data_IF_144594600328
#
_entry.id   IF_144594600328
#
_cell.length_a   1.000
_cell.length_b   1.000
_cell.length_c   1.000
_cell.angle_alpha   90.00
_cell.angle_beta   90.00
_cell.angle_gamma   90.00
#
_symmetry.space_group_name_H-M   'P 1'
#
loop_
_entity.id
_entity.type
_entity.pdbx_description
1 polymer ?
#
# COMPACT_ATOMS: atom_id res chain seq x y z
N UNK A 1 18.40 8.76 -12.00
CA UNK A 1 17.57 8.38 -11.47
C UNK A 1 17.11 8.80 -10.39
N UNK A 2 16.45 8.33 -9.51
CA UNK A 2 15.92 8.71 -8.81
C UNK A 2 15.61 7.43 -7.23
N UNK A 3 16.04 7.64 -5.83
CA UNK A 3 16.01 6.22 -5.24
C UNK A 3 14.99 7.02 -4.51
N UNK A 4 14.01 6.31 -4.01
CA UNK A 4 13.00 6.60 -3.23
C UNK A 4 12.59 5.47 -1.91
N UNK A 5 12.91 5.25 -1.20
CA UNK A 5 12.73 4.10 -0.09
C UNK A 5 11.11 4.51 0.65
N UNK A 6 10.49 3.23 0.27
CA UNK A 6 8.75 3.27 0.74
C UNK A 6 9.12 2.01 2.30
N UNK A 7 8.49 2.82 2.87
CA UNK A 7 8.47 2.28 4.28
C UNK A 7 7.41 1.60 4.33
N UNK A 8 7.55 0.43 5.05
CA UNK A 8 6.78 -1.10 5.64
C UNK A 8 5.77 -0.55 6.52
N UNK A 9 4.38 -0.29 6.00
CA UNK A 9 3.51 0.23 6.75
C UNK A 9 2.75 -1.15 7.34
N UNK A 10 2.35 -1.24 8.52
CA UNK A 10 1.36 -2.39 9.22
C UNK A 10 0.05 -2.09 8.83
N UNK A 11 -0.55 -2.75 7.73
CA UNK A 11 -1.83 -2.58 7.60
C UNK A 11 -2.66 -3.64 8.85
N UNK A 12 -3.41 -2.61 9.05
CA UNK A 12 -4.86 -2.58 10.45
C UNK A 12 -5.27 -4.19 10.10
N UNK A 13 -4.99 -5.46 10.32
CA UNK A 13 -5.77 -6.73 10.49
C UNK A 13 -7.23 -5.76 10.74
N UNK A 14 -8.19 -5.57 10.22
CA UNK A 14 -9.35 -5.72 10.17
C UNK A 14 -9.91 -7.15 10.47
N UNK A 15 -9.16 -7.45 11.41
CA UNK A 15 -9.68 -9.05 11.78
C UNK A 15 -10.89 -8.93 12.86
N UNK A 16 -11.67 -7.83 13.14
CA UNK A 16 -12.65 -7.58 14.10
C UNK A 16 -14.19 -6.52 14.02
N UNK A 17 -13.46 -6.33 12.39
CA UNK A 17 -15.29 -6.17 11.63
C UNK A 17 -14.97 -6.67 10.27
N UNK A 18 -15.73 -7.82 10.70
CA UNK A 18 -16.33 -8.77 9.65
C UNK A 18 -17.18 -7.55 8.72
N UNK A 19 -16.77 -8.10 7.63
CA UNK A 19 -16.80 -7.22 6.21
C UNK A 19 -18.42 -7.23 6.04
N UNK A 20 -19.20 -6.36 5.74
CA UNK A 20 -20.18 -6.76 5.44
C UNK A 20 -20.47 -7.43 4.46
N UNK A 21 -20.81 -8.63 4.76
CA UNK A 21 -21.57 -9.67 3.87
C UNK A 21 -22.01 -9.21 3.25
N UNK A 22 -22.88 -8.75 1.52
CA UNK A 22 -23.44 -8.20 0.63
C UNK A 22 -24.82 -8.98 1.11
N UNK A 23 -25.07 -9.23 2.10
CA UNK A 23 -26.20 -9.72 2.18
C UNK A 23 -27.39 -9.46 2.38
N UNK A 24 -27.94 -8.77 1.51
CA UNK A 24 -29.41 -7.46 1.20
C UNK A 24 -29.80 -8.39 2.30
N UNK A 25 -30.21 -7.14 3.08
CA UNK A 25 -31.29 -7.82 4.25
C UNK A 25 -32.53 -7.11 3.54
N UNK A 26 -33.41 -8.94 3.47
CA UNK A 26 -34.62 -8.50 2.80
C UNK A 26 -35.62 -7.67 2.58
N UNK A 27 -35.75 -6.54 2.04
CA UNK A 27 -36.64 -6.07 1.98
C UNK A 27 -37.54 -7.06 0.86
N UNK A 28 -38.75 -7.24 1.39
CA UNK A 28 -39.98 -7.81 1.07
C UNK A 28 -40.37 -7.18 0.14
N UNK A 29 -40.16 -7.50 -1.57
CA UNK A 29 -40.67 -7.16 -2.65
C UNK A 29 -40.94 -8.34 -3.75
N UNK A 30 -42.39 -8.59 -3.49
CA UNK A 30 -42.76 -9.66 -3.98
C UNK A 30 -42.08 -9.12 -5.99
N UNK A 31 -41.50 -10.22 -6.60
CA UNK A 31 -41.55 -10.63 -7.57
C UNK A 31 -41.09 -12.18 -8.34
N UNK A 32 -42.16 -12.25 -8.90
CA UNK A 32 -42.78 -13.92 -9.16
C UNK A 32 -40.92 -14.57 -10.21
N UNK A 33 -40.66 -16.06 -9.57
CA UNK A 33 -40.19 -17.14 -10.45
C UNK A 33 -40.31 -16.67 -11.91
N UNK A 34 -39.35 -16.59 -12.44
CA UNK A 34 -38.73 -16.78 -13.80
C UNK A 34 -37.36 -17.22 -14.68
N UNK A 35 -38.02 -18.84 -14.95
CA UNK A 35 -36.37 -19.38 -14.74
C UNK A 35 -35.30 -19.53 -16.04
N UNK A 36 -33.57 -20.42 -16.07
CA UNK A 36 -33.12 -20.44 -16.51
C UNK A 36 -31.92 -19.16 -17.32
N UNK A 37 -30.69 -19.27 -16.70
CA UNK A 37 -29.88 -20.14 -17.78
C UNK A 37 -29.24 -18.50 -18.58
N UNK A 38 -27.44 -18.46 -18.13
CA UNK A 38 -27.34 -17.64 -18.80
C UNK A 38 -26.09 -16.62 -18.36
N UNK A 39 -25.00 -17.59 -18.32
CA UNK A 39 -23.85 -16.46 -17.98
C UNK A 39 -23.64 -15.24 -18.80
N UNK A 40 -23.81 -14.06 -18.30
CA UNK A 40 -22.94 -13.44 -18.62
C UNK A 40 -23.22 -12.00 -17.65
N UNK A 41 -23.26 -11.97 -16.87
CA UNK A 41 -22.73 -11.14 -15.58
C UNK A 41 -21.69 -9.74 -15.62
N UNK A 42 -21.76 -9.42 -16.87
CA UNK A 42 -21.13 -7.99 -17.39
C UNK A 42 -21.83 -6.78 -16.00
N UNK A 43 -21.91 -6.99 -14.76
CA UNK A 43 -22.47 -6.44 -14.23
C UNK A 43 -21.61 -5.18 -13.64
N UNK A 44 -21.49 -4.37 -13.74
CA UNK A 44 -20.96 -3.00 -13.69
C UNK A 44 -21.07 -2.82 -12.00
N UNK A 45 -19.78 -2.59 -11.06
CA UNK A 45 -19.95 -2.22 -9.79
C UNK A 45 -20.60 -1.26 -9.15
N UNK A 46 -21.26 -1.79 -8.36
CA UNK A 46 -22.80 -0.86 -7.50
C UNK A 46 -22.18 0.25 -7.57
N UNK A 47 -22.26 1.42 -7.56
CA UNK A 47 -21.99 3.05 -7.24
C UNK A 47 -22.21 2.76 -5.56
N UNK A 48 -21.17 3.54 -4.75
CA UNK A 48 -20.57 2.99 -3.53
C UNK A 48 -21.64 4.46 -3.03
N UNK A 49 -22.53 4.32 -1.72
CA UNK A 49 -22.61 5.71 -1.12
C UNK A 49 -21.64 6.42 -0.70
N UNK A 50 -22.20 7.60 -0.54
CA UNK A 50 -20.98 8.60 0.11
C UNK A 50 -20.84 8.80 1.91
N UNK A 51 -21.69 7.65 2.57
CA UNK A 51 -21.58 7.50 3.74
C UNK A 51 -21.03 6.42 4.18
N UNK A 52 -21.03 5.21 3.02
CA UNK A 52 -20.40 4.09 3.00
C UNK A 52 -19.13 4.52 2.98
N UNK A 53 -18.13 5.12 1.72
CA UNK A 53 -17.05 5.29 1.55
C UNK A 53 -16.59 6.51 2.63
N UNK A 54 -17.25 7.22 3.70
CA UNK A 54 -16.66 8.30 4.50
C UNK A 54 -16.76 7.57 5.89
N UNK A 55 -17.88 5.97 6.45
CA UNK A 55 -17.36 5.04 6.93
C UNK A 55 -15.97 4.17 6.78
N UNK A 56 -15.51 4.01 5.88
CA UNK A 56 -14.67 2.91 5.27
C UNK A 56 -13.17 3.97 5.32
N UNK A 57 -12.91 5.52 5.01
CA UNK A 57 -12.20 6.24 5.56
C UNK A 57 -12.02 6.77 6.73
N UNK A 58 -12.78 7.07 7.12
CA UNK A 58 -13.03 7.35 8.86
C UNK A 58 -12.36 6.53 9.68
N UNK A 59 -12.49 5.10 9.02
CA UNK A 59 -12.21 3.59 9.88
C UNK A 59 -10.53 3.10 9.21
N UNK A 60 -10.27 3.94 8.06
CA UNK A 60 -9.28 3.45 7.34
C UNK A 60 -7.84 4.05 8.39
N UNK A 61 -7.35 3.45 9.46
CA UNK A 61 -6.20 3.94 10.07
C UNK A 61 -5.10 3.66 9.28
N UNK A 62 -4.44 4.70 8.23
CA UNK A 62 -3.04 3.66 8.07
C UNK A 62 -2.40 4.17 8.99
N UNK A 63 -2.01 3.06 9.63
CA UNK A 63 -0.34 3.26 10.93
C UNK A 63 0.60 4.43 10.37
N UNK A 64 0.98 4.78 11.33
CA UNK A 64 2.32 5.49 10.58
C UNK A 64 3.33 4.36 10.33
N UNK A 65 3.87 5.15 9.53
CA UNK A 65 5.79 4.23 8.87
C UNK A 65 6.65 4.53 10.38
N UNK A 66 6.79 3.22 10.70
CA UNK A 66 7.53 2.98 12.19
C UNK A 66 9.28 3.54 11.82
N UNK A 67 9.73 3.69 10.34
CA UNK A 67 10.87 3.78 10.43
C UNK A 67 10.63 4.94 8.43
N UNK A 68 11.92 6.47 9.09
CA UNK A 68 11.47 7.20 8.17
C UNK A 68 12.78 7.50 7.38
N UNK A 69 12.76 7.57 5.78
CA UNK A 69 14.19 7.83 5.28
C UNK A 69 14.76 9.32 5.62
N UNK A 70 16.07 9.30 6.13
CA UNK A 70 16.47 10.84 6.57
C UNK A 70 17.47 11.03 5.45
N UNK A 71 17.76 10.47 4.99
CA UNK A 71 18.29 11.21 3.73
C UNK A 71 17.22 11.71 2.31
N UNK A 72 17.83 12.70 2.42
CA UNK A 72 17.07 14.24 1.76
C UNK A 72 17.06 13.20 -0.06
N UNK A 73 16.45 13.66 -0.68
CA UNK A 73 16.23 13.52 -2.48
C UNK A 73 17.74 13.02 -2.66
N UNK A 74 18.07 11.61 -3.32
CA UNK A 74 18.89 11.10 -3.50
C UNK A 74 18.68 10.58 -5.15
N UNK A 75 19.66 11.48 -5.73
CA UNK A 75 19.44 11.76 -7.75
C UNK A 75 20.88 11.00 -8.05
N UNK A 76 20.81 10.37 -8.92
CA UNK A 76 22.03 9.81 -9.77
C UNK A 76 21.77 10.32 -11.33
N UNK A 77 23.10 10.96 -11.24
CA UNK A 77 22.85 11.02 -13.05
C UNK A 77 23.24 10.03 -13.81
N UNK A 78 23.01 10.53 -15.14
CA UNK A 78 23.55 8.87 -16.09
C UNK A 78 25.06 8.62 -15.71
N UNK A 79 25.15 7.79 -15.97
CA UNK A 79 25.88 6.53 -16.03
C UNK A 79 26.56 6.10 -16.78
N UNK A 80 28.21 6.07 -17.82
CA UNK A 80 28.44 5.56 -18.12
C UNK A 80 28.25 4.03 -18.68
N UNK A 81 28.46 3.60 -19.57
CA UNK A 81 28.27 1.86 -19.62
C UNK A 81 29.34 1.17 -18.77
N UNK A 82 29.02 0.30 -18.43
CA UNK A 82 29.85 0.09 -17.05
C UNK A 82 30.59 0.49 -16.17
N UNK A 83 29.43 1.98 -15.86
CA UNK A 83 29.74 2.71 -14.77
C UNK A 83 28.73 2.05 -13.50
N UNK A 84 29.03 2.16 -12.23
CA UNK A 84 28.29 2.04 -11.23
C UNK A 84 27.99 3.06 -10.28
N UNK A 85 27.25 3.88 -9.39
CA UNK A 85 27.41 4.66 -8.52
C UNK A 85 26.60 3.83 -7.25
N UNK A 86 27.25 4.07 -5.96
CA UNK A 86 27.05 4.08 -4.79
C UNK A 86 26.57 5.08 -4.20
N UNK A 87 25.28 5.06 -3.02
CA UNK A 87 25.08 6.24 -2.02
C UNK A 87 24.42 5.65 -1.02
N UNK A 88 24.12 6.51 -0.38
CA UNK A 88 23.86 5.81 1.42
C UNK A 88 22.48 6.66 1.65
N UNK A 89 21.52 5.38 1.99
CA UNK A 89 20.56 6.11 2.50
C UNK A 89 20.52 6.02 3.98
N UNK A 90 20.09 6.95 4.55
CA UNK A 90 19.80 6.84 6.24
C UNK A 90 18.39 6.74 6.53
N UNK A 91 18.53 6.45 7.52
CA UNK A 91 17.05 5.98 7.87
C UNK A 91 16.74 6.72 9.66
N UNK A 92 15.57 7.50 9.62
CA UNK A 92 15.41 7.33 11.40
C UNK A 92 14.80 6.04 11.77
N UNK A 93 14.66 5.08 13.02
CA UNK A 93 13.72 4.41 13.64
C UNK A 93 12.98 5.86 14.30
N UNK A 94 11.32 5.33 14.46
CA UNK A 94 10.60 6.12 15.44
C UNK A 94 10.32 5.12 16.37
N UNK A 95 10.24 3.80 16.32
CA UNK A 95 9.97 3.00 17.37
C UNK A 95 11.23 1.93 17.71
N UNK A 96 10.78 1.58 18.96
CA UNK A 96 11.74 0.12 19.04
C UNK A 96 11.47 -1.27 18.55
N UNK A 97 11.64 -2.10 17.75
CA UNK A 97 11.09 -3.10 17.36
C UNK A 97 11.95 -3.45 15.63
N UNK A 98 10.87 -4.85 15.25
CA UNK A 98 11.78 -5.37 13.85
C UNK A 98 10.60 -4.29 12.95
N UNK A 99 11.70 -3.73 12.32
CA UNK A 99 10.99 -2.27 11.31
C UNK A 99 11.56 -2.49 9.69
N UNK A 100 11.06 -2.06 8.85
CA UNK A 100 11.17 -2.88 7.55
C UNK A 100 10.80 -1.68 6.31
N UNK A 101 11.50 -1.67 5.31
CA UNK A 101 11.02 -1.27 4.22
C UNK A 101 10.10 -2.38 3.39
N UNK A 102 8.93 -1.49 2.64
CA UNK A 102 8.62 -2.84 1.67
C UNK A 102 9.10 -2.68 -0.02
N UNK A 103 9.65 -1.10 -0.39
CA UNK A 103 10.93 -1.45 -1.51
C UNK A 103 11.87 -0.69 -1.33
N UNK A 104 12.84 -0.57 -2.65
CA UNK A 104 13.41 1.03 -2.92
C UNK A 104 13.19 0.87 -4.37
N UNK A 105 12.18 1.79 -4.87
CA UNK A 105 11.99 2.37 -6.06
C UNK A 105 12.97 3.13 -6.36
N UNK A 106 13.48 2.53 -6.98
CA UNK A 106 14.40 3.26 -8.38
C UNK A 106 12.98 3.55 -9.79
N UNK A 107 13.46 5.19 -9.94
CA UNK A 107 12.75 5.95 -11.09
C UNK A 107 13.44 6.22 -11.55
N UNK A 108 13.23 6.18 -12.93
CA UNK A 108 13.65 7.13 -14.09
C UNK A 108 12.84 8.23 -14.61
N UNK A 109 13.77 9.42 -13.93
CA UNK A 109 13.02 10.69 -14.09
C UNK A 109 12.97 11.09 -15.22
N UNK A 110 12.97 10.44 -16.44
CA UNK A 110 12.73 11.29 -17.92
C UNK A 110 11.59 10.42 -17.98
N UNK A 111 11.42 9.18 -18.04
CA UNK A 111 10.31 8.74 -18.31
C UNK A 111 9.06 8.26 -17.16
N UNK A 112 9.57 8.72 -16.16
CA UNK A 112 8.94 8.49 -14.92
C UNK A 112 8.41 6.82 -14.71
N UNK A 113 8.97 5.83 -15.52
CA UNK A 113 9.07 4.47 -15.24
C UNK A 113 9.98 4.14 -13.99
N UNK A 114 9.29 2.92 -13.18
CA UNK A 114 10.25 2.77 -12.05
C UNK A 114 10.42 1.22 -11.50
N UNK A 115 11.35 1.00 -11.05
CA UNK A 115 11.67 -0.74 -10.60
C UNK A 115 11.43 -0.54 -9.28
N UNK A 116 10.67 -1.82 -8.34
CA UNK A 116 11.26 -1.72 -6.69
C UNK A 116 11.60 -3.15 -6.68
N UNK A 117 13.12 -2.44 -5.89
CA UNK A 117 13.56 -3.55 -4.84
C UNK A 117 12.80 -3.64 -4.03
N UNK A 118 12.57 -5.08 -3.70
CA UNK A 118 12.27 -5.87 -2.65
C UNK A 118 12.88 -6.76 -1.05
N UNK A 119 13.73 -7.32 -2.01
CA UNK A 119 14.89 -7.90 -1.67
C UNK A 119 15.33 -7.28 -0.43
N UNK A 120 14.94 -6.82 0.83
CA UNK A 120 15.27 -5.31 1.38
C UNK A 120 16.06 -6.66 2.92
N UNK A 121 17.11 -6.04 3.70
CA UNK A 121 16.95 -6.33 5.15
C UNK A 121 15.73 -5.88 6.05
N UNK A 122 15.81 -6.49 6.87
CA UNK A 122 15.04 -6.06 7.62
C UNK A 122 15.96 -5.49 8.78
N UNK A 123 15.22 -4.31 9.73
CA UNK A 123 15.83 -3.23 10.76
C UNK A 123 15.65 -3.69 11.86
N UNK A 124 15.91 -3.96 12.72
CA UNK A 124 16.00 -4.15 13.97
C UNK A 124 16.55 -3.46 14.89
N UNK A 125 15.51 -2.07 15.86
CA UNK A 125 16.04 -1.48 16.83
C UNK A 125 15.73 -2.09 18.21
N UNK A 126 16.79 -1.94 18.95
CA UNK A 126 16.51 -1.92 20.36
C UNK A 126 16.54 -0.39 20.81
N UNK A 127 15.79 -0.21 22.28
CA UNK A 127 15.39 0.72 23.17
C UNK A 127 16.31 1.06 23.76
N UNK A 128 16.15 2.80 23.91
CA UNK A 128 17.57 3.14 25.18
C UNK A 128 17.15 2.46 25.96
N UNK A 129 18.66 1.75 27.14
CA UNK A 129 18.45 1.21 28.50
C UNK A 129 18.48 2.59 29.30
#
# INVERSE_FOLDING_TARGET
LALIPIAKRRAQSSSQHRAPTNRPLSSSYNQQKGASGGANTDIADAVLDENILYAAQKGAGIECADIVCYSTDVRVGPLAPSACHMTELRFMALQSGVLGLEAVRVVDLGTQEHVDIKDLPSVVVSGAK
#
